data_IF_349717494922
#
_entry.id   IF_349717494922
#
_cell.length_a   1.000
_cell.length_b   1.000
_cell.length_c   1.000
_cell.angle_alpha   90.00
_cell.angle_beta   90.00
_cell.angle_gamma   90.00
#
_symmetry.space_group_name_H-M   'P 1'
#
loop_
_entity.id
_entity.type
_entity.pdbx_description
1 polymer ?
#
# COMPACT_ATOMS: atom_id res chain seq x y z
N UNK A 1 26.70 4.24 15.94
CA UNK A 1 25.69 3.49 15.71
C UNK A 1 24.59 3.38 16.18
N UNK A 2 23.64 4.07 15.73
CA UNK A 2 22.26 4.32 16.82
C UNK A 2 21.45 3.04 16.38
N UNK A 3 21.34 2.23 17.28
CA UNK A 3 20.24 0.89 18.00
C UNK A 3 19.18 1.43 17.46
N UNK A 4 17.99 1.07 16.75
CA UNK A 4 16.90 1.15 16.63
C UNK A 4 15.97 1.47 18.24
N UNK A 5 15.61 1.85 18.87
CA UNK A 5 14.80 2.03 20.26
C UNK A 5 14.04 0.31 20.26
N UNK A 6 14.09 0.20 21.19
CA UNK A 6 13.16 -1.11 21.42
C UNK A 6 11.65 -0.81 21.16
N UNK A 7 11.05 0.46 20.97
CA UNK A 7 9.92 1.09 21.24
C UNK A 7 10.02 0.81 19.80
N UNK A 8 10.04 1.34 18.53
CA UNK A 8 10.24 1.11 17.00
C UNK A 8 10.06 -0.15 16.62
N UNK A 9 11.56 -1.32 17.47
CA UNK A 9 11.06 -2.38 17.11
C UNK A 9 9.48 -3.12 17.42
N UNK A 10 8.83 -2.83 18.15
CA UNK A 10 7.53 -3.51 18.96
C UNK A 10 6.57 -2.81 17.88
N UNK A 11 6.24 -1.58 17.06
CA UNK A 11 5.45 -0.73 16.80
C UNK A 11 6.18 -1.71 15.07
N UNK A 12 7.03 -1.71 14.38
CA UNK A 12 7.36 -2.65 13.47
C UNK A 12 6.46 -4.15 13.39
N UNK A 13 6.77 -4.67 14.49
CA UNK A 13 6.06 -6.47 14.54
C UNK A 13 4.77 -6.34 14.51
N UNK A 14 4.15 -5.29 14.98
CA UNK A 14 2.34 -5.01 14.55
C UNK A 14 2.20 -4.07 13.47
N UNK A 15 2.95 -4.00 12.52
CA UNK A 15 2.73 -3.09 11.12
C UNK A 15 1.66 -3.53 10.50
N UNK A 16 1.24 -4.93 9.99
CA UNK A 16 0.34 -5.32 9.53
C UNK A 16 -0.77 -5.56 9.80
N UNK A 17 -1.22 -5.74 11.27
CA UNK A 17 -2.27 -5.41 12.16
C UNK A 17 -2.66 -4.15 11.94
N UNK A 18 -1.63 -2.92 12.37
CA UNK A 18 -2.15 -1.54 12.14
C UNK A 18 -2.17 -1.44 10.71
N UNK A 19 -1.92 -1.65 9.69
CA UNK A 19 -2.17 -1.68 8.19
C UNK A 19 -3.64 -2.23 8.13
N UNK A 20 -4.05 -2.81 8.81
CA UNK A 20 -5.53 -4.11 8.09
C UNK A 20 -6.44 -2.92 9.16
N UNK A 21 -6.38 -1.82 10.28
CA UNK A 21 -7.24 -1.10 10.95
C UNK A 21 -7.36 0.34 10.48
N UNK A 22 -5.82 0.60 9.77
CA UNK A 22 -6.39 2.39 9.43
C UNK A 22 -6.22 2.50 8.36
N UNK A 23 -7.85 3.41 8.08
CA UNK A 23 -8.16 4.12 6.65
C UNK A 23 -7.37 5.17 6.35
N UNK A 24 -6.42 4.50 5.58
CA UNK A 24 -5.64 5.55 4.57
C UNK A 24 -6.15 6.66 3.98
N UNK A 25 -6.35 7.90 4.63
CA UNK A 25 -5.95 8.96 3.81
C UNK A 25 -5.01 9.23 2.95
N UNK A 26 -4.83 8.41 1.76
CA UNK A 26 -4.09 8.91 0.56
C UNK A 26 -3.65 9.82 0.17
N UNK A 27 -2.39 10.54 0.65
CA UNK A 27 -1.91 11.94 0.60
C UNK A 27 -1.87 11.98 -1.00
N UNK A 28 0.01 12.65 -1.39
CA UNK A 28 -0.04 12.26 -2.56
C UNK A 28 0.61 10.81 -3.39
N UNK A 29 -0.14 9.56 -2.33
CA UNK A 29 0.23 8.30 -3.18
C UNK A 29 1.64 7.61 -2.88
N UNK A 30 2.83 8.69 -2.81
CA UNK A 30 3.84 8.11 -2.51
C UNK A 30 4.34 7.14 -1.62
N UNK A 31 3.45 6.82 -0.54
CA UNK A 31 3.45 6.02 0.46
C UNK A 31 2.85 4.84 0.58
N UNK A 32 2.06 4.42 -0.63
CA UNK A 32 0.84 3.75 -0.71
C UNK A 32 0.67 2.80 -2.07
N UNK A 33 0.84 1.57 -1.90
CA UNK A 33 0.62 0.59 -2.92
C UNK A 33 -0.56 0.50 -3.56
N UNK A 34 -0.80 0.19 -4.98
CA UNK A 34 -1.88 0.80 -5.60
C UNK A 34 -2.88 -0.73 -5.56
N UNK A 35 -1.77 -1.73 -5.34
CA UNK A 35 -2.73 -2.98 -4.90
C UNK A 35 -2.74 -3.98 -3.97
N UNK A 36 -2.05 -3.50 -2.73
CA UNK A 36 -1.66 -4.03 -1.59
C UNK A 36 -2.48 -3.77 -0.35
N UNK A 37 -2.65 -2.42 -0.27
CA UNK A 37 -2.51 -1.18 0.54
C UNK A 37 -4.34 -0.79 0.51
N UNK A 38 -5.36 -1.12 1.47
CA UNK A 38 -6.67 -0.65 1.15
C UNK A 38 -6.94 0.82 1.48
N UNK A 39 -6.69 1.48 0.31
CA UNK A 39 -6.75 3.00 -0.16
C UNK A 39 -7.35 3.34 -0.55
N UNK A 40 -8.51 2.75 -1.75
CA UNK A 40 -9.83 3.05 -1.80
C UNK A 40 -10.49 2.73 -1.12
N UNK A 41 -10.93 1.72 -0.47
CA UNK A 41 -12.07 1.34 0.42
C UNK A 41 -11.49 0.57 1.49
N UNK A 42 -12.52 -0.11 2.38
CA UNK A 42 -11.82 -0.83 3.61
C UNK A 42 -10.89 -2.06 3.44
N UNK A 43 -10.63 -2.47 1.63
CA UNK A 43 -9.84 -3.71 1.13
C UNK A 43 -9.15 -3.39 -0.15
N UNK A 44 -8.12 -4.29 0.10
CA UNK A 44 -6.66 -4.27 -1.10
C UNK A 44 -7.35 -4.39 -2.32
N UNK A 45 -7.42 -3.71 -3.04
CA UNK A 45 -7.68 -3.76 -4.92
C UNK A 45 -7.46 -5.24 -5.43
N UNK A 46 -6.41 -5.71 -4.99
CA UNK A 46 -5.89 -7.49 -5.03
C UNK A 46 -7.22 -8.01 -5.02
N UNK A 47 -7.53 -7.93 -3.78
CA UNK A 47 -8.67 -8.47 -3.10
C UNK A 47 -10.05 -8.56 -3.86
N UNK A 48 -10.20 -7.40 -4.36
CA UNK A 48 -11.70 -6.93 -5.40
C UNK A 48 -11.73 -7.49 -6.47
N UNK A 49 -10.27 -7.25 -7.44
CA UNK A 49 -9.90 -7.48 -9.02
C UNK A 49 -8.70 -8.84 -8.53
N UNK A 50 -8.97 -10.20 -8.31
CA UNK A 50 -8.16 -10.79 -8.54
C UNK A 50 -7.39 -11.36 -9.98
N UNK A 51 -8.27 -11.19 -11.06
CA UNK A 51 -7.90 -11.46 -12.37
C UNK A 51 -6.99 -10.03 -12.99
N UNK A 52 -7.37 -8.78 -12.63
CA UNK A 52 -6.72 -7.49 -12.86
C UNK A 52 -5.14 -7.79 -11.75
N UNK A 53 -5.32 -8.03 -10.92
CA UNK A 53 -4.40 -8.04 -10.25
C UNK A 53 -3.26 -9.03 -10.92
N UNK A 54 -3.70 -10.57 -11.41
CA UNK A 54 -3.22 -11.80 -11.85
C UNK A 54 -2.04 -11.08 -13.48
N UNK A 55 -2.58 -10.39 -13.99
CA UNK A 55 -1.85 -9.36 -14.90
C UNK A 55 -1.14 -8.40 -14.98
N UNK A 56 -1.31 -8.04 -13.48
CA UNK A 56 -0.41 -6.48 -13.57
C UNK A 56 1.15 -6.60 -13.44
N UNK A 57 1.69 -5.44 -14.41
CA UNK A 57 2.95 -5.29 -14.48
C UNK A 57 3.78 -5.01 -13.36
N UNK A 58 3.30 -4.44 -12.18
CA UNK A 58 3.79 -4.33 -11.31
C UNK A 58 2.97 -4.90 -9.72
N UNK A 59 3.25 -5.78 -9.18
CA UNK A 59 2.52 -5.80 -8.04
C UNK A 59 2.45 -4.89 -6.55
N UNK A 60 3.50 -3.78 -6.56
CA UNK A 60 4.03 -3.09 -5.75
C UNK A 60 3.98 -1.78 -6.33
N UNK A 61 3.39 -1.14 -6.89
CA UNK A 61 3.12 0.03 -7.89
C UNK A 61 2.79 1.00 -6.72
N UNK A 62 3.15 2.38 -6.38
CA UNK A 62 2.37 3.36 -5.68
C UNK A 62 1.42 3.82 -6.66
N UNK A 63 0.74 4.60 -6.02
CA UNK A 63 -0.50 5.04 -6.23
C UNK A 63 -0.27 6.58 -7.26
N UNK A 64 0.98 7.22 -6.38
CA UNK A 64 1.64 8.36 -7.27
C UNK A 64 1.95 7.70 -8.40
N UNK A 65 2.65 6.70 -8.72
CA UNK A 65 3.00 6.16 -9.60
C UNK A 65 2.42 5.73 -10.68
N UNK A 66 1.46 4.87 -10.15
CA UNK A 66 -0.08 4.69 -10.89
C UNK A 66 -0.68 5.71 -11.71
N UNK A 67 -0.99 6.85 -10.98
CA UNK A 67 -1.65 7.84 -11.66
C UNK A 67 -0.63 8.97 -12.27
N UNK A 68 0.53 8.52 -12.58
CA UNK A 68 1.69 9.02 -14.05
C UNK A 68 1.57 8.25 -14.75
N UNK A 69 1.48 7.21 -15.25
CA UNK A 69 1.65 6.22 -15.96
C UNK A 69 0.48 6.83 -16.76
N UNK A 70 0.66 7.49 -18.06
CA UNK A 70 -0.31 8.13 -19.19
C UNK A 70 -1.20 6.60 -19.84
N UNK A 71 -0.93 5.37 -19.40
CA UNK A 71 -1.81 4.91 -19.79
C UNK A 71 -3.20 4.63 -20.09
N UNK A 72 -3.82 5.58 -19.26
CA UNK A 72 -5.16 5.66 -19.09
C UNK A 72 -6.08 7.47 -19.57
N UNK A 73 -5.50 7.35 -20.65
CA UNK A 73 -5.85 8.49 -21.79
C UNK A 73 -6.31 7.71 -23.03
#
# INVERSE_FOLDING_TARGET
>A
HSAGSQFWKLIQDIKDEIRLGLRFSVGNGSGTQFWLDPWLDDEPLRMRFPRLFAIRDDPTVLVSAAALDEGWN
#
